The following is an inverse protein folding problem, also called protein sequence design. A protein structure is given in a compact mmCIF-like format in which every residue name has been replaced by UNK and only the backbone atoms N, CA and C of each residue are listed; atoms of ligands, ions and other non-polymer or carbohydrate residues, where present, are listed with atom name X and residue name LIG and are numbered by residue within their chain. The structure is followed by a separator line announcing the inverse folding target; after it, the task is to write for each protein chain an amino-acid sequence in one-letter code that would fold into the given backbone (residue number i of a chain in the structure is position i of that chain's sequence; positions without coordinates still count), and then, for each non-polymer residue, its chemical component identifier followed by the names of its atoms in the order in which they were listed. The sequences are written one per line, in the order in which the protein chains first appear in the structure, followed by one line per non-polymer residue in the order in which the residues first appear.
data_IF_264258967677
#
_entry.id   IF_264258967677
#
_cell.length_a   1.000
_cell.length_b   1.000
_cell.length_c   1.000
_cell.angle_alpha   90.00
_cell.angle_beta   90.00
_cell.angle_gamma   90.00
#
_symmetry.space_group_name_H-M   'P 1'
#
loop_
_entity.id
_entity.type
_entity.pdbx_description
1 polymer ?
#
# COMPACT_ATOMS: atom_id res chain seq x y z
N UNK A 1 41.02 15.48 -8.54
CA UNK A 1 40.18 14.94 -7.90
C UNK A 1 39.12 14.04 -8.34
N UNK A 2 39.01 12.92 -7.62
CA UNK A 2 38.32 11.86 -8.17
C UNK A 2 37.33 11.47 -7.11
N UNK A 3 35.47 12.02 -7.46
CA UNK A 3 34.72 11.54 -6.96
C UNK A 3 34.61 10.25 -6.54
N UNK A 4 34.66 9.44 -5.13
CA UNK A 4 34.09 8.14 -4.53
C UNK A 4 32.66 8.23 -4.91
N UNK A 5 32.30 7.48 -5.72
CA UNK A 5 30.98 7.45 -5.92
C UNK A 5 30.77 6.13 -4.52
N UNK A 6 30.52 6.67 -3.68
CA UNK A 6 29.59 5.59 -2.34
C UNK A 6 28.42 5.31 -2.90
N UNK A 7 28.16 3.81 -3.60
CA UNK A 7 27.45 3.52 -3.95
C UNK A 7 26.76 2.74 -2.44
N UNK A 8 25.78 3.35 -1.77
CA UNK A 8 25.17 2.87 -0.82
C UNK A 8 24.50 1.50 -1.22
N UNK A 9 24.96 0.60 -0.89
CA UNK A 9 24.47 -0.96 -1.15
C UNK A 9 23.35 -0.80 -0.47
N UNK A 10 22.10 0.01 -1.11
CA UNK A 10 21.01 -0.35 -0.50
C UNK A 10 21.00 -2.01 0.47
N UNK A 11 20.71 -2.56 1.44
CA UNK A 11 20.35 -3.98 1.97
C UNK A 11 18.88 -3.80 1.11
N UNK A 12 19.03 -5.23 0.57
CA UNK A 12 18.05 -5.94 -0.41
C UNK A 12 16.85 -6.45 0.72
N UNK A 13 16.95 -6.21 2.12
CA UNK A 13 16.38 -7.11 3.09
C UNK A 13 14.80 -6.43 3.09
N UNK A 14 14.08 -7.48 3.35
CA UNK A 14 12.31 -7.39 3.16
C UNK A 14 12.01 -6.23 4.02
N UNK A 15 10.99 -5.70 4.38
CA UNK A 15 9.99 -4.60 5.12
C UNK A 15 9.26 -5.57 5.85
N UNK A 16 8.95 -5.83 7.17
CA UNK A 16 7.75 -6.51 7.82
C UNK A 16 6.76 -4.94 7.92
N UNK A 17 5.60 -5.42 7.52
CA UNK A 17 4.63 -4.37 7.27
C UNK A 17 3.22 -5.29 8.28
N UNK A 18 3.09 -4.50 9.36
CA UNK A 18 1.53 -4.70 9.94
C UNK A 18 0.40 -4.00 9.40
N UNK A 19 -0.25 -4.50 8.51
CA UNK A 19 -1.80 -4.28 7.99
C UNK A 19 -2.98 -4.35 9.25
N UNK A 20 -3.50 -3.34 9.66
CA UNK A 20 -4.67 -3.20 10.47
C UNK A 20 -5.55 -2.61 9.70
N UNK A 21 -6.85 -3.58 9.63
CA UNK A 21 -8.12 -3.49 8.97
C UNK A 21 -9.12 -2.79 10.02
N UNK A 22 -9.36 -1.56 10.31
CA UNK A 22 -10.61 -1.10 11.01
C UNK A 22 -11.83 -0.56 10.59
N UNK A 23 -12.92 -0.50 11.31
CA UNK A 23 -14.27 -0.10 11.20
C UNK A 23 -14.63 0.87 12.15
N UNK A 24 -15.15 2.22 11.88
CA UNK A 24 -15.24 3.34 12.84
C UNK A 24 -16.33 2.71 13.42
N UNK A 25 -17.48 2.66 12.85
CA UNK A 25 -19.18 1.68 12.82
C UNK A 25 -19.60 0.28 13.37
N UNK A 26 -18.15 -0.22 13.87
CA UNK A 26 -18.60 -1.89 14.01
C UNK A 26 -19.81 -1.96 15.39
N UNK A 27 -20.90 -2.09 15.24
CA UNK A 27 -21.41 -2.64 16.28
C UNK A 27 -21.13 -3.83 17.45
N UNK A 28 -21.62 -4.08 18.30
CA UNK A 28 -21.34 -4.85 19.91
C UNK A 28 -21.53 -6.53 18.75
N UNK A 29 -22.41 -6.31 18.59
CA UNK A 29 -22.90 -7.73 17.56
C UNK A 29 -21.48 -8.29 16.64
N UNK A 30 -21.14 -7.19 15.59
CA UNK A 30 -20.31 -7.67 14.75
C UNK A 30 -18.92 -7.29 15.18
N UNK A 31 -18.29 -6.67 16.86
CA UNK A 31 -16.87 -6.91 17.43
C UNK A 31 -17.06 -8.28 17.62
N UNK A 32 -18.51 -8.78 18.33
CA UNK A 32 -17.85 -10.36 18.65
C UNK A 32 -17.90 -11.38 17.88
N UNK A 33 -18.75 -10.98 16.65
CA UNK A 33 -18.55 -11.91 15.49
C UNK A 33 -17.29 -12.09 14.99
N UNK A 34 -16.42 -10.83 15.14
CA UNK A 34 -14.93 -10.66 14.46
C UNK A 34 -13.55 -11.19 15.47
N UNK A 35 -14.16 -11.28 16.87
CA UNK A 35 -13.73 -12.08 17.56
C UNK A 35 -13.88 -13.56 17.71
N UNK A 36 -15.44 -14.12 17.55
CA UNK A 36 -15.29 -15.68 17.25
C UNK A 36 -14.65 -16.12 15.65
N UNK A 37 -14.53 -15.31 14.84
CA UNK A 37 -14.71 -16.02 13.34
C UNK A 37 -13.39 -15.40 12.71
N UNK A 38 -13.28 -14.04 13.16
CA UNK A 38 -11.91 -13.50 12.19
C UNK A 38 -10.66 -13.43 13.54
N UNK A 39 -10.62 -14.07 13.74
CA UNK A 39 -9.23 -14.53 14.90
C UNK A 39 -9.32 -13.34 15.44
N UNK A 40 -9.67 -12.24 15.49
CA UNK A 40 -9.26 -10.94 16.12
C UNK A 40 -9.20 -11.00 17.60
N UNK A 41 -8.17 -10.58 18.37
CA UNK A 41 -8.08 -10.84 19.88
C UNK A 41 -8.90 -9.59 20.82
N UNK A 42 -8.97 -8.72 19.70
CA UNK A 42 -10.30 -7.40 20.71
C UNK A 42 -11.54 -7.38 19.98
N UNK A 43 -11.92 -7.42 18.67
CA UNK A 43 -13.07 -8.13 17.91
C UNK A 43 -13.06 -6.08 17.07
N UNK A 44 -11.94 -5.49 17.22
CA UNK A 44 -12.21 -4.20 16.58
C UNK A 44 -11.38 -4.02 15.30
N UNK A 45 -10.45 -5.07 14.96
CA UNK A 45 -9.81 -5.00 13.86
C UNK A 45 -8.88 -6.50 13.26
N UNK A 46 -9.51 -6.58 12.35
CA UNK A 46 -8.19 -7.44 11.14
C UNK A 46 -7.02 -7.22 10.96
N UNK A 47 -5.91 -7.81 12.00
CA UNK A 47 -4.56 -7.41 11.85
C UNK A 47 -3.52 -8.84 10.40
N UNK A 48 -2.73 -7.88 9.74
CA UNK A 48 -2.14 -9.18 8.95
C UNK A 48 -0.61 -8.62 8.65
N UNK A 49 0.26 -9.92 9.34
CA UNK A 49 1.69 -8.97 9.64
C UNK A 49 2.44 -9.85 8.42
N UNK A 50 3.39 -9.12 7.08
CA UNK A 50 3.44 -9.78 6.03
C UNK A 50 5.11 -8.84 5.90
N UNK A 51 5.98 -9.94 5.26
CA UNK A 51 6.95 -9.20 4.67
C UNK A 51 6.68 -9.06 3.34
N UNK A 52 7.40 -7.44 2.82
CA UNK A 52 7.39 -7.52 1.45
C UNK A 52 9.26 -7.20 1.00
N UNK A 53 9.37 -7.01 -0.31
CA UNK A 53 10.95 -6.44 -0.91
C UNK A 53 10.63 -4.69 -0.52
N UNK A 54 11.55 -4.03 -0.31
CA UNK A 54 11.57 -3.20 0.09
C UNK A 54 11.57 -2.36 -1.06
N UNK A 55 11.35 -2.30 -2.38
CA UNK A 55 11.67 -1.74 -3.74
C UNK A 55 10.38 -1.75 -3.83
N UNK A 56 9.03 -2.72 -3.54
CA UNK A 56 7.73 -3.01 -3.84
C UNK A 56 7.09 -1.62 -3.92
N UNK A 57 6.77 -0.71 -4.89
CA UNK A 57 5.79 0.19 -4.75
C UNK A 57 4.48 0.34 -4.64
N UNK A 58 3.86 1.25 -4.06
CA UNK A 58 2.17 1.39 -3.15
C UNK A 58 1.28 0.87 -4.24
N UNK A 59 0.97 0.77 -5.48
CA UNK A 59 0.06 0.05 -5.93
C UNK A 59 0.64 -1.79 -6.34
N UNK A 60 1.39 -1.85 -5.74
CA UNK A 60 1.91 -3.49 -6.34
C UNK A 60 1.97 -4.06 -4.51
N UNK A 61 1.90 -3.04 -4.09
CA UNK A 61 0.96 -3.32 -2.15
C UNK A 61 -0.16 -3.27 -2.23
N UNK A 62 -0.78 -2.41 -3.23
CA UNK A 62 -2.32 -2.64 -2.80
C UNK A 62 -3.11 -3.83 -3.12
N UNK A 63 -2.09 -4.84 -4.31
CA UNK A 63 -2.88 -5.97 -4.80
C UNK A 63 -2.64 -7.17 -3.48
N UNK A 64 -1.07 -7.14 -2.73
CA UNK A 64 -0.67 -7.63 -1.70
C UNK A 64 -1.91 -7.28 -1.05
N UNK A 65 -2.43 -6.17 -0.53
CA UNK A 65 -3.30 -5.88 1.10
C UNK A 65 -4.87 -6.19 -0.09
N UNK A 66 -5.18 -6.53 -1.03
CA UNK A 66 -6.05 -7.57 -1.98
C UNK A 66 -6.66 -8.19 -1.36
N UNK A 67 -4.88 -8.90 -2.07
CA UNK A 67 -5.39 -10.53 -1.39
C UNK A 67 -5.11 -11.12 -0.02
N UNK A 68 -4.62 -9.94 0.33
CA UNK A 68 -4.53 -10.64 2.05
C UNK A 68 -6.09 -10.63 2.90
N UNK A 69 -6.99 -9.65 2.31
CA UNK A 69 -8.40 -9.46 2.66
C UNK A 69 -9.45 -9.58 1.98
N UNK A 70 -9.19 -10.63 1.02
CA UNK A 70 -9.76 -11.46 0.01
C UNK A 70 -10.86 -10.36 -1.04
N UNK A 71 -10.04 -9.39 -0.98
CA UNK A 71 -10.87 -8.14 -2.01
C UNK A 71 -10.65 -8.52 -3.23
N UNK A 72 -11.91 -8.20 -4.32
CA UNK A 72 -11.80 -7.93 -5.77
C UNK A 72 -11.20 -6.65 -6.61
N UNK A 73 -10.94 -5.58 -5.67
CA UNK A 73 -10.26 -4.15 -6.39
C UNK A 73 -11.11 -3.59 -7.29
N UNK A 74 -12.82 -3.60 -7.02
CA UNK A 74 -13.66 -3.46 -7.23
C UNK A 74 -13.83 -1.59 -6.33
N UNK A 75 -13.56 -0.97 -5.98
CA UNK A 75 -13.42 0.17 -5.22
C UNK A 75 -12.55 1.31 -5.31
N UNK A 76 -12.49 2.74 -5.57
CA UNK A 76 -11.63 3.58 -5.16
C UNK A 76 -10.97 3.29 -4.23
N UNK A 77 -9.28 3.75 -4.08
CA UNK A 77 -8.56 3.82 -3.01
C UNK A 77 -7.70 5.15 -2.60
N UNK A 78 -6.89 5.62 -1.98
CA UNK A 78 -5.44 6.78 -1.40
C UNK A 78 -5.18 5.32 -0.65
N UNK A 79 -4.04 6.32 -0.74
CA UNK A 79 -2.93 6.07 0.83
C UNK A 79 -2.64 7.50 0.79
N UNK A 80 -2.35 7.61 2.06
CA UNK A 80 -2.67 8.84 3.12
C UNK A 80 -1.73 8.12 4.22
N UNK A 81 -0.76 9.28 4.17
CA UNK A 81 0.11 9.47 5.25
C UNK A 81 -0.24 10.24 6.73
N UNK A 82 0.18 9.82 7.74
CA UNK A 82 -0.06 10.68 8.74
C UNK A 82 0.29 11.93 8.77
N UNK A 83 -0.63 13.10 9.14
CA UNK A 83 -0.41 14.05 8.59
C UNK A 83 1.10 14.71 9.36
N UNK A 84 1.82 14.80 10.74
CA UNK A 84 3.04 14.63 11.06
C UNK A 84 4.01 13.87 10.15
N UNK A 85 3.73 12.96 9.51
CA UNK A 85 5.10 12.63 8.38
C UNK A 85 4.69 13.50 7.02
N UNK A 86 3.22 13.15 6.78
CA UNK A 86 3.20 14.43 5.21
C UNK A 86 3.93 15.50 5.70
N UNK A 87 3.95 16.29 6.57
CA UNK A 87 4.25 17.62 6.58
C UNK A 87 6.60 17.16 7.01
N UNK A 88 6.31 16.08 7.46
CA UNK A 88 7.95 16.17 7.50
C UNK A 88 8.62 15.97 6.23
N UNK A 89 7.98 14.96 5.49
CA UNK A 89 8.10 14.94 4.59
C UNK A 89 8.31 15.98 3.01
N UNK A 90 7.20 16.97 3.13
CA UNK A 90 6.87 17.81 2.20
C UNK A 90 7.62 18.99 2.79
N UNK A 91 7.98 19.02 4.46
CA UNK A 91 8.55 20.44 4.55
C UNK A 91 7.43 21.32 5.13
N UNK A 92 6.35 20.81 5.03
CA UNK A 92 5.19 21.76 5.04
C UNK A 92 4.85 22.94 3.92
N UNK A 93 6.07 22.58 2.91
CA UNK A 93 5.99 23.24 1.35
C UNK A 93 5.36 22.85 0.12
N UNK A 94 4.52 23.54 -0.51
CA UNK A 94 4.06 23.06 -2.06
C UNK A 94 4.95 22.33 -2.77
N UNK A 95 6.69 23.21 -2.94
CA UNK A 95 7.87 22.60 -3.75
C UNK A 95 8.36 20.96 -3.14
N UNK A 96 8.13 21.07 -1.27
CA UNK A 96 8.57 19.71 -1.20
C UNK A 96 7.80 18.67 -1.73
N UNK A 97 6.32 19.04 -1.54
CA UNK A 97 5.25 18.00 -1.92
C UNK A 97 5.83 17.97 -3.57
N UNK A 98 5.65 19.00 -4.54
CA UNK A 98 5.69 19.11 -5.89
C UNK A 98 7.16 18.00 -6.27
N UNK A 99 8.18 18.38 -5.28
CA UNK A 99 9.40 17.23 -5.58
C UNK A 99 9.34 15.76 -5.30
N UNK A 100 8.14 15.31 -5.23
CA UNK A 100 7.99 14.12 -4.80
C UNK A 100 6.39 13.66 -5.50
N UNK A 101 6.26 14.35 -5.97
CA UNK A 101 4.86 14.03 -7.25
C UNK A 101 5.83 12.93 -8.15
N UNK A 102 5.01 11.81 -8.58
CA UNK A 102 5.63 10.91 -9.65
C UNK A 102 6.16 9.80 -8.79
N UNK A 103 6.87 10.20 -7.65
CA UNK A 103 7.30 9.18 -6.72
C UNK A 103 6.71 8.68 -5.90
N UNK A 104 6.55 9.49 -5.01
CA UNK A 104 5.74 9.06 -3.49
C UNK A 104 4.09 9.61 -3.72
N UNK A 105 3.91 11.11 -4.20
CA UNK A 105 2.88 11.22 -4.48
C UNK A 105 1.90 10.87 -5.79
N UNK A 106 0.82 10.49 -6.09
CA UNK A 106 -0.52 10.69 -7.08
C UNK A 106 -0.13 12.24 -7.64
N UNK A 107 0.09 12.38 -9.01
CA UNK A 107 0.13 13.38 -9.64
C UNK A 107 -1.51 13.69 -9.82
N UNK A 108 -1.83 15.41 -9.52
CA UNK A 108 -2.79 15.71 -9.27
C UNK A 108 -3.16 15.87 -11.01
N UNK A 109 -3.60 15.01 -11.66
CA UNK A 109 -4.30 14.30 -12.87
C UNK A 109 -6.07 14.76 -12.56
N UNK A 110 -6.40 16.08 -13.48
CA UNK A 110 -8.00 15.88 -13.78
C UNK A 110 -9.32 14.52 -13.60
N UNK A 111 -7.90 13.46 -13.73
CA UNK A 111 -8.83 12.32 -14.10
C UNK A 111 -8.69 11.31 -12.40
N UNK A 112 -9.69 11.50 -11.72
CA UNK A 112 -9.96 10.51 -10.93
C UNK A 112 -9.61 9.04 -11.18
N UNK A 113 -9.79 8.46 -12.05
CA UNK A 113 -9.76 7.49 -12.28
C UNK A 113 -8.73 6.77 -12.90
N UNK A 114 -7.80 7.15 -12.89
CA UNK A 114 -6.14 6.17 -13.45
C UNK A 114 -5.63 5.14 -12.44
N UNK A 115 -6.11 4.25 -12.42
CA UNK A 115 -5.82 2.74 -11.71
C UNK A 115 -4.65 2.80 -11.87
N UNK A 116 -3.49 3.35 -11.43
CA UNK A 116 -2.26 3.27 -11.53
C UNK A 116 -1.48 1.63 -12.11
N UNK A 117 -1.18 1.77 -13.34
CA UNK A 117 -0.74 0.66 -14.22
C UNK A 117 -2.04 -0.32 -14.24
N UNK A 118 -3.56 -0.14 -14.16
CA UNK A 118 -4.55 -1.39 -14.45
C UNK A 118 -4.29 -1.62 -15.78
N UNK A 119 -3.46 -2.74 -16.71
CA UNK A 119 -3.23 -3.02 -17.50
C UNK A 119 -4.08 -4.47 -17.84
N UNK A 120 -5.14 -4.56 -16.68
CA UNK A 120 -6.30 -5.41 -17.05
C UNK A 120 -7.21 -5.69 -18.29
N UNK A 121 -6.84 -6.24 -19.60
CA UNK A 121 -7.82 -6.55 -20.67
C UNK A 121 -9.12 -7.23 -20.62
N UNK A 122 -8.20 -8.56 -20.29
CA UNK A 122 -9.13 -9.91 -20.41
C UNK A 122 -8.46 -11.27 -19.68
N UNK A 123 -9.34 -11.82 -19.17
CA UNK A 123 -8.58 -13.33 -18.98
C UNK A 123 -8.40 -13.93 -17.50
N UNK A 124 -8.56 -14.82 -16.54
CA UNK A 124 -7.91 -15.07 -15.69
C UNK A 124 -7.47 -14.39 -14.74
N UNK A 125 -8.43 -13.48 -13.37
CA UNK A 125 -8.30 -12.62 -12.67
C UNK A 125 -7.27 -12.37 -11.54
N UNK A 126 -7.19 -14.17 -11.21
CA UNK A 126 -6.47 -13.93 -9.80
C UNK A 126 -4.91 -14.57 -10.21
N UNK A 127 -4.91 -15.11 -11.58
CA UNK A 127 -3.66 -14.85 -12.60
C UNK A 127 -3.01 -14.03 -12.65
N UNK A 128 -3.57 -12.79 -13.14
CA UNK A 128 -3.25 -11.08 -13.69
C UNK A 128 -2.58 -10.71 -12.22
N UNK A 129 -3.41 -10.85 -11.05
CA UNK A 129 -3.46 -10.35 -9.80
C UNK A 129 -2.23 -11.04 -8.98
N UNK A 130 -1.59 -12.36 -9.79
CA UNK A 130 -0.43 -13.06 -9.16
C UNK A 130 0.04 -12.51 -9.18
N UNK A 131 0.48 -11.82 -10.93
CA UNK A 131 1.87 -11.61 -11.43
C UNK A 131 1.61 -9.82 -10.85
N UNK A 132 0.95 -9.41 -10.58
CA UNK A 132 0.53 -7.76 -9.96
C UNK A 132 1.85 -7.96 -8.73
N UNK A 133 2.30 -8.80 -7.98
CA UNK A 133 2.68 -8.87 -6.68
C UNK A 133 3.51 -9.89 -6.56
N UNK A 134 4.00 -10.44 -7.40
CA UNK A 134 5.36 -11.13 -7.66
C UNK A 134 6.36 -10.53 -8.79
N UNK A 135 7.35 -9.84 -7.31
CA UNK A 135 8.29 -9.05 -8.33
C UNK A 135 8.93 -10.12 -9.63
N UNK A 136 10.14 -9.69 -9.54
CA UNK A 136 11.25 -8.36 -9.19
C UNK A 136 10.12 -6.80 -9.82
N UNK A 137 10.51 -6.04 -8.93
CA UNK A 137 9.81 -4.52 -9.32
C UNK A 137 11.11 -3.81 -9.75
N UNK A 138 11.41 -3.77 -10.55
CA UNK A 138 12.42 -2.38 -11.72
C UNK A 138 11.62 -2.21 -12.63
#
# INVERSE_FOLDING_TARGET
MQYKNDEQKTSNDPIHIRLELTHEYLSDYQKRMLKRYGESSTGDSIIRDILIPRDMPLHNLHYAIQKLFGWRNSHLRRFCLPEHRFEKLTKGTVKGWSDLVGVVFQSPSESEDIFWDDDYERGNFNLWLKKKYTGPYH
#
